data_IF_709425450457
#
_entry.id   IF_709425450457
#
_cell.length_a   1.000
_cell.length_b   1.000
_cell.length_c   1.000
_cell.angle_alpha   90.00
_cell.angle_beta   90.00
_cell.angle_gamma   90.00
#
_symmetry.space_group_name_H-M   'P 1'
#
loop_
_entity.id
_entity.type
_entity.pdbx_description
1 polymer ?
#
# COMPACT_ATOMS: atom_id res chain seq x y z
N UNK A 1 5.38 -38.21 19.89
CA UNK A 1 6.61 -37.78 19.85
C UNK A 1 7.58 -38.75 19.71
N UNK A 2 7.73 -39.56 19.36
CA UNK A 2 8.52 -40.54 18.85
C UNK A 2 8.82 -40.18 17.04
N UNK A 3 7.68 -39.55 16.17
CA UNK A 3 8.30 -39.40 14.95
C UNK A 3 9.07 -38.19 14.57
N UNK A 4 9.01 -37.30 15.62
CA UNK A 4 9.92 -36.05 15.57
C UNK A 4 11.35 -36.40 15.86
N UNK A 5 11.83 -36.85 16.75
CA UNK A 5 12.95 -37.53 17.12
C UNK A 5 13.51 -38.31 16.07
N UNK A 6 12.91 -38.87 15.25
CA UNK A 6 13.08 -40.17 14.12
C UNK A 6 13.85 -39.15 13.08
N UNK A 7 12.72 -38.12 12.75
CA UNK A 7 13.12 -37.05 11.94
C UNK A 7 14.19 -35.99 12.19
N UNK A 8 14.71 -35.87 13.47
CA UNK A 8 15.69 -34.88 13.78
C UNK A 8 16.93 -35.61 13.62
N UNK A 9 17.10 -37.12 14.16
CA UNK A 9 18.16 -37.73 13.94
C UNK A 9 18.20 -38.02 12.44
N UNK A 10 17.44 -38.30 11.63
CA UNK A 10 17.81 -38.56 10.26
C UNK A 10 18.23 -36.87 9.36
N UNK A 11 17.57 -36.15 9.93
CA UNK A 11 18.32 -34.44 9.01
C UNK A 11 19.88 -34.21 9.70
N UNK A 12 19.73 -34.62 11.04
CA UNK A 12 21.48 -34.49 11.48
C UNK A 12 22.34 -35.61 10.85
N UNK A 13 21.70 -36.57 10.05
CA UNK A 13 22.79 -37.48 9.59
C UNK A 13 22.95 -37.40 8.21
N UNK A 14 22.38 -36.33 7.36
CA UNK A 14 22.57 -36.21 6.41
C UNK A 14 23.41 -34.79 5.93
N UNK A 15 24.67 -35.80 5.50
CA UNK A 15 25.81 -34.80 4.39
C UNK A 15 25.03 -33.88 3.68
N UNK A 16 25.36 -32.35 3.80
CA UNK A 16 24.77 -32.00 2.40
C UNK A 16 26.27 -31.49 1.26
N UNK A 17 25.73 -31.56 -0.11
CA UNK A 17 27.21 -31.25 -0.49
C UNK A 17 27.05 -30.00 -0.56
N UNK A 18 28.64 -29.82 -1.29
CA UNK A 18 28.83 -28.04 -1.63
C UNK A 18 27.93 -27.53 -2.82
N UNK A 19 27.56 -27.97 -3.43
CA UNK A 19 26.27 -27.51 -4.32
C UNK A 19 25.07 -27.38 -3.50
N UNK A 20 24.63 -28.46 -3.02
CA UNK A 20 23.42 -28.23 -1.85
C UNK A 20 23.33 -27.02 -1.45
N UNK A 21 24.62 -27.19 -0.18
CA UNK A 21 24.70 -25.83 1.06
C UNK A 21 24.77 -24.33 -0.20
N UNK A 22 25.42 -24.02 -0.65
CA UNK A 22 25.11 -23.23 -1.79
C UNK A 22 24.20 -22.90 -2.57
N UNK A 23 23.74 -23.60 -3.05
CA UNK A 23 21.68 -23.53 -3.72
C UNK A 23 21.20 -23.11 -2.44
N UNK A 24 21.12 -23.92 -1.51
CA UNK A 24 20.27 -23.44 -0.30
C UNK A 24 20.09 -22.38 0.15
N UNK A 25 21.92 -22.02 0.19
CA UNK A 25 21.99 -20.07 0.87
C UNK A 25 21.19 -19.21 0.04
N UNK A 26 21.97 -19.34 -1.44
CA UNK A 26 20.80 -18.16 -2.13
C UNK A 26 19.72 -18.43 -2.20
N UNK A 27 19.27 -20.00 -2.52
CA UNK A 27 17.58 -19.61 -2.32
C UNK A 27 16.64 -19.31 -1.32
N UNK A 28 17.22 -19.43 -0.23
CA UNK A 28 17.12 -18.86 1.19
C UNK A 28 16.87 -17.71 1.14
N UNK A 29 18.15 -16.42 0.47
CA UNK A 29 17.67 -15.10 0.38
C UNK A 29 16.84 -14.54 -0.40
N UNK A 30 16.56 -15.50 -1.73
CA UNK A 30 15.93 -15.28 -2.94
C UNK A 30 13.83 -15.34 -2.61
N UNK A 31 14.23 -16.19 -1.41
CA UNK A 31 12.64 -16.83 -0.84
C UNK A 31 12.50 -15.94 -0.23
N UNK A 32 13.21 -15.39 0.99
CA UNK A 32 12.58 -14.02 1.89
C UNK A 32 12.57 -13.23 0.82
N UNK A 33 13.28 -12.64 0.15
CA UNK A 33 13.09 -10.91 -0.66
C UNK A 33 11.74 -11.59 -1.34
N UNK A 34 11.68 -12.10 -1.92
CA UNK A 34 10.22 -12.70 -2.77
C UNK A 34 9.07 -12.69 -2.14
N UNK A 35 8.92 -13.81 -1.13
CA UNK A 35 7.66 -13.49 -0.38
C UNK A 35 7.12 -11.45 0.70
N UNK A 36 8.88 -11.36 1.04
CA UNK A 36 8.56 -10.12 1.27
C UNK A 36 8.21 -8.63 0.22
N UNK A 37 8.64 -8.74 -0.82
CA UNK A 37 8.08 -8.12 -1.97
C UNK A 37 6.55 -8.44 -2.74
N UNK A 38 6.36 -9.44 -2.37
CA UNK A 38 4.69 -9.99 -2.64
C UNK A 38 3.80 -9.25 -1.49
N UNK A 39 4.37 -9.41 -0.43
CA UNK A 39 3.35 -8.57 0.77
C UNK A 39 3.34 -7.09 0.95
N UNK A 40 4.52 -6.39 0.46
CA UNK A 40 4.73 -5.18 0.22
C UNK A 40 3.84 -4.72 -0.83
N UNK A 41 3.73 -5.56 -2.09
CA UNK A 41 2.63 -5.28 -3.29
C UNK A 41 1.16 -5.33 -3.09
N UNK A 42 0.74 -6.47 -1.95
CA UNK A 42 -0.26 -6.96 -1.60
C UNK A 42 -0.81 -5.07 -0.88
N UNK A 43 -0.05 -5.23 0.44
CA UNK A 43 -0.51 -4.23 0.99
C UNK A 43 -0.58 -2.94 0.42
N UNK A 44 0.39 -2.54 -0.22
CA UNK A 44 0.24 -1.37 -1.37
C UNK A 44 -0.94 -0.95 -1.92
N UNK A 45 -1.52 -2.18 -2.35
CA UNK A 45 -2.54 -2.07 -3.71
C UNK A 45 -3.64 -2.68 -2.97
N UNK A 46 -3.94 -3.12 -1.78
CA UNK A 46 -5.22 -3.18 -1.21
C UNK A 46 -5.45 -2.21 -0.33
N UNK A 47 -4.66 -1.16 -0.02
CA UNK A 47 -4.65 0.62 0.58
C UNK A 47 -5.04 1.48 -0.50
N UNK A 48 -4.19 1.46 -1.74
CA UNK A 48 -4.26 2.48 -2.56
C UNK A 48 -5.65 2.07 -3.72
N UNK A 49 -6.24 0.90 -3.46
CA UNK A 49 -8.01 1.13 -3.69
C UNK A 49 -8.87 1.46 -2.93
N UNK A 50 -8.42 0.84 -2.44
CA UNK A 50 -9.73 1.58 -1.14
C UNK A 50 -9.47 2.81 -0.77
N UNK A 51 -8.55 3.47 -0.40
CA UNK A 51 -8.46 4.77 -0.24
C UNK A 51 -8.74 6.09 -1.64
N UNK A 52 -8.57 5.50 -2.94
CA UNK A 52 -9.04 5.98 -3.79
C UNK A 52 -10.44 6.35 -4.14
N UNK A 53 -11.16 5.04 -3.76
CA UNK A 53 -12.00 4.89 -4.31
C UNK A 53 -13.08 5.64 -3.31
N UNK A 54 -12.78 6.27 -1.82
CA UNK A 54 -13.24 6.80 -1.28
C UNK A 54 -13.22 8.13 -1.38
N UNK A 55 -12.09 8.57 -1.95
CA UNK A 55 -11.36 10.15 -2.09
C UNK A 55 -12.33 10.57 -3.90
N UNK A 56 -12.66 9.82 -4.42
CA UNK A 56 -13.28 10.02 -5.86
C UNK A 56 -14.90 9.75 -5.14
N UNK A 57 -15.58 9.33 -4.41
CA UNK A 57 -16.96 9.39 -3.81
C UNK A 57 -17.07 10.70 -2.94
N UNK A 58 -15.99 11.10 -1.97
CA UNK A 58 -15.99 12.26 -1.67
C UNK A 58 -15.74 13.69 -2.74
N UNK A 59 -15.63 13.46 -3.69
CA UNK A 59 -14.95 14.49 -4.76
C UNK A 59 -16.44 14.52 -5.82
N UNK A 60 -17.08 13.43 -5.69
CA UNK A 60 -18.38 13.51 -6.84
C UNK A 60 -19.64 13.86 -5.73
N UNK A 61 -19.34 13.72 -4.31
CA UNK A 61 -20.47 13.96 -3.10
C UNK A 61 -20.17 15.61 -3.21
N UNK A 62 -18.63 16.16 -2.96
CA UNK A 62 -18.81 17.92 -3.22
C UNK A 62 -19.33 18.42 -4.84
N UNK A 63 -18.99 17.90 -5.60
CA UNK A 63 -19.93 17.96 -6.99
C UNK A 63 -21.05 18.56 -7.02
N UNK A 64 -21.98 16.82 -6.61
CA UNK A 64 -23.29 17.17 -6.18
C UNK A 64 -23.77 18.06 -5.25
N UNK A 65 -23.28 18.62 -3.91
CA UNK A 65 -23.85 19.49 -3.10
C UNK A 65 -23.62 20.53 -3.67
N UNK A 66 -22.75 20.99 -4.66
CA UNK A 66 -22.15 22.68 -5.29
C UNK A 66 -23.43 22.63 -5.96
N UNK A 67 -23.68 21.51 -6.49
CA UNK A 67 -24.71 21.84 -7.98
C UNK A 67 -26.44 21.73 -7.07
N UNK A 68 -26.58 21.02 -6.00
CA UNK A 68 -27.58 21.79 -5.38
C UNK A 68 -27.52 23.03 -4.87
N UNK A 69 -26.59 23.70 -4.39
CA UNK A 69 -26.78 25.25 -4.10
C UNK A 69 -26.76 26.01 -5.15
N UNK A 70 -26.02 25.76 -6.37
CA UNK A 70 -26.04 26.60 -7.43
C UNK A 70 -27.64 26.56 -8.15
N UNK A 71 -28.47 25.55 -7.79
CA UNK A 71 -29.36 25.73 -8.48
C UNK A 71 -30.60 25.55 -7.40
N UNK A 72 -30.28 26.05 -6.32
CA UNK A 72 -30.99 26.63 -5.51
C UNK A 72 -30.90 28.00 -5.39
N UNK A 73 -29.62 28.64 -5.53
CA UNK A 73 -29.64 30.11 -5.79
C UNK A 73 -30.20 30.62 -6.94
N UNK A 74 -29.98 29.88 -7.81
CA UNK A 74 -30.67 30.27 -9.46
C UNK A 74 -32.17 30.33 -9.58
N UNK A 75 -32.74 29.43 -8.70
CA UNK A 75 -34.46 29.60 -8.77
C UNK A 75 -34.48 30.17 -7.76
N UNK A 76 -34.13 30.69 -6.62
CA UNK A 76 -34.33 32.22 -5.67
C UNK A 76 -33.89 33.36 -6.76
N UNK A 77 -32.76 33.62 -7.44
CA UNK A 77 -32.92 34.66 -8.53
C UNK A 77 -33.75 34.89 -9.50
N UNK A 78 -34.27 33.81 -10.11
CA UNK A 78 -35.27 34.19 -10.97
C UNK A 78 -36.65 34.33 -10.25
N UNK A 79 -37.02 33.75 -8.98
CA UNK A 79 -38.21 34.41 -8.16
C UNK A 79 -38.00 35.67 -8.34
N UNK A 80 -36.98 36.43 -7.74
CA UNK A 80 -36.41 37.35 -7.17
C UNK A 80 -36.46 38.58 -8.46
N UNK A 81 -36.07 37.95 -9.47
CA UNK A 81 -35.92 38.47 -11.14
C UNK A 81 -38.02 38.84 -11.45
N UNK A 82 -38.57 38.07 -11.20
CA UNK A 82 -39.46 37.95 -11.35
C UNK A 82 -40.51 38.59 -10.68
N UNK A 83 -40.51 39.65 -9.53
CA UNK A 83 -40.89 39.93 -8.39
C UNK A 83 -40.27 41.35 -9.00
N UNK A 84 -39.45 41.78 -9.68
CA UNK A 84 -37.94 43.21 -9.29
C UNK A 84 -39.39 43.98 -10.75
N UNK A 85 -38.90 42.89 -11.99
CA UNK A 85 -39.33 44.21 -13.49
C UNK A 85 -40.51 43.72 -13.71
N UNK A 86 -41.05 42.82 -13.33
CA UNK A 86 -42.75 42.76 -14.17
C UNK A 86 -42.59 41.87 -14.80
N UNK A 87 -41.91 40.97 -15.58
CA UNK A 87 -41.28 40.22 -16.08
C UNK A 87 -42.89 38.93 -16.24
N UNK A 88 -42.96 38.03 -17.33
CA UNK A 88 -43.37 37.23 -17.01
C UNK A 88 -43.53 35.96 -16.11
N UNK A 89 -44.94 36.66 -15.04
CA UNK A 89 -44.75 36.30 -13.53
C UNK A 89 -44.63 34.34 -13.50
N UNK A 90 -43.86 34.01 -13.84
CA UNK A 90 -43.62 32.45 -14.39
C UNK A 90 -42.49 31.93 -13.23
N UNK A 91 -42.45 30.71 -12.57
CA UNK A 91 -42.10 30.10 -11.48
C UNK A 91 -40.38 29.46 -12.45
N UNK A 92 -39.53 30.00 -11.95
CA UNK A 92 -38.66 28.80 -12.30
C UNK A 92 -38.75 27.33 -12.66
N UNK A 93 -38.14 26.47 -13.94
CA UNK A 93 -38.43 25.32 -13.98
C UNK A 93 -37.58 24.33 -13.16
N UNK A 94 -38.22 24.40 -12.04
CA UNK A 94 -37.87 23.65 -10.96
C UNK A 94 -37.61 21.56 -11.18
N UNK A 95 -36.00 21.24 -11.59
CA UNK A 95 -35.63 19.99 -11.69
C UNK A 95 -35.45 19.66 -10.60
N UNK A 96 -37.03 19.08 -9.76
CA UNK A 96 -37.35 18.61 -8.55
C UNK A 96 -36.76 17.03 -8.38
N UNK A 97 -36.96 16.27 -9.38
CA UNK A 97 -36.56 14.99 -9.62
C UNK A 97 -34.88 14.92 -9.00
N UNK A 98 -34.09 15.51 -10.37
CA UNK A 98 -32.93 16.00 -10.14
C UNK A 98 -32.20 16.17 -8.39
N UNK A 99 -33.01 17.25 -7.74
CA UNK A 99 -32.62 17.70 -6.67
C UNK A 99 -32.95 16.23 -5.69
N UNK A 100 -34.10 15.79 -5.66
CA UNK A 100 -34.65 14.86 -4.73
C UNK A 100 -33.34 13.90 -4.95
N UNK A 101 -33.31 13.20 -6.20
CA UNK A 101 -32.46 11.93 -6.16
C UNK A 101 -31.09 11.72 -5.91
N UNK A 102 -30.25 13.76 -5.88
CA UNK A 102 -29.20 13.40 -5.59
C UNK A 102 -28.99 13.49 -4.11
N UNK A 103 -29.93 14.33 -3.30
CA UNK A 103 -30.11 14.53 -2.40
C UNK A 103 -29.96 13.07 -1.70
N UNK A 104 -30.78 12.25 -2.02
CA UNK A 104 -30.40 10.90 -1.40
C UNK A 104 -29.37 9.72 -1.48
N UNK A 105 -28.85 10.33 -3.22
CA UNK A 105 -27.73 9.71 -2.91
C UNK A 105 -26.23 9.94 -1.82
N UNK A 106 -26.72 11.27 -1.98
CA UNK A 106 -25.96 12.29 -0.57
C UNK A 106 -26.33 11.54 0.74
N UNK A 107 -27.38 10.95 0.83
CA UNK A 107 -27.57 10.13 2.06
C UNK A 107 -27.39 8.98 2.16
N UNK A 108 -27.45 8.12 0.98
CA UNK A 108 -26.70 7.05 0.91
C UNK A 108 -25.33 6.32 0.99
N UNK A 109 -24.69 7.57 1.12
CA UNK A 109 -23.17 7.92 1.28
C UNK A 109 -22.25 7.26 2.34
N UNK A 110 -21.64 6.16 2.31
CA UNK A 110 -21.23 5.51 3.43
C UNK A 110 -20.04 5.96 3.72
N UNK A 111 -19.36 6.84 3.01
CA UNK A 111 -18.21 7.61 2.94
C UNK A 111 -18.25 8.88 4.23
N UNK A 112 -19.30 9.43 4.18
CA UNK A 112 -19.41 10.34 4.74
C UNK A 112 -20.22 10.35 5.83
N UNK A 113 -19.26 10.89 7.18
CA UNK A 113 -19.74 10.13 8.50
C UNK A 113 -20.86 11.56 9.07
N UNK A 114 -21.91 11.06 9.61
CA UNK A 114 -23.08 11.87 9.77
C UNK A 114 -24.13 12.63 8.09
N UNK A 115 -23.95 11.84 6.97
CA UNK A 115 -24.27 11.95 5.88
C UNK A 115 -26.23 12.46 5.93
N UNK A 116 -26.56 11.15 6.85
CA UNK A 116 -27.58 10.81 7.31
C UNK A 116 -28.17 12.04 7.73
N UNK A 117 -27.90 12.62 9.03
CA UNK A 117 -28.83 13.99 9.42
C UNK A 117 -28.89 15.21 8.60
N UNK A 118 -28.03 15.04 8.01
CA UNK A 118 -27.31 16.35 7.25
C UNK A 118 -28.27 16.67 5.96
N UNK A 119 -28.26 15.04 5.13
CA UNK A 119 -28.93 15.21 3.66
C UNK A 119 -30.49 15.32 4.06
N UNK A 120 -31.37 14.53 5.48
CA UNK A 120 -32.35 14.57 5.64
C UNK A 120 -32.42 16.60 6.34
N UNK A 121 -31.87 17.04 6.36
CA UNK A 121 -32.14 18.46 7.15
C UNK A 121 -32.01 19.00 5.61
N UNK A 122 -31.35 18.71 4.59
CA UNK A 122 -31.20 19.93 3.46
C UNK A 122 -32.37 19.44 2.61
N UNK A 123 -32.79 17.87 2.58
CA UNK A 123 -34.10 17.37 2.04
C UNK A 123 -35.58 18.55 2.59
N UNK A 124 -35.47 18.65 3.87
CA UNK A 124 -36.62 19.09 4.95
C UNK A 124 -36.36 20.46 3.99
N UNK A 125 -35.61 21.46 4.49
CA UNK A 125 -35.64 22.40 4.17
C UNK A 125 -35.92 22.95 2.38
N UNK A 126 -35.31 22.02 1.88
CA UNK A 126 -35.80 22.09 0.16
C UNK A 126 -37.45 22.05 0.05
N UNK A 127 -38.33 21.08 0.69
CA UNK A 127 -39.39 21.00 0.45
C UNK A 127 -40.16 22.00 1.18
N UNK A 128 -39.69 22.72 2.17
CA UNK A 128 -39.97 24.00 2.89
C UNK A 128 -40.02 25.06 2.18
N UNK A 129 -39.11 25.35 1.12
CA UNK A 129 -38.29 26.06 0.22
C UNK A 129 -39.40 26.25 -0.83
N UNK A 130 -39.58 24.85 -1.34
CA UNK A 130 -40.13 24.79 -2.74
C UNK A 130 -42.07 25.10 -2.43
N UNK A 131 -42.36 24.69 -1.23
CA UNK A 131 -44.26 24.57 -0.57
C UNK A 131 -43.93 25.88 -0.70
N UNK A 132 -42.98 26.97 -0.10
CA UNK A 132 -43.38 28.23 0.00
C UNK A 132 -43.35 29.03 -1.64
N UNK A 133 -42.69 28.18 -2.05
CA UNK A 133 -41.97 29.11 -4.04
C UNK A 133 -43.52 28.66 -4.42
N UNK A 134 -44.26 27.61 -4.61
CA UNK A 134 -45.46 27.37 -4.82
C UNK A 134 -46.82 28.34 -4.32
N UNK A 135 -46.65 29.31 -3.72
CA UNK A 135 -47.51 30.50 -3.21
C UNK A 135 -47.26 31.68 -4.41
N UNK A 136 -46.15 31.55 -5.05
CA UNK A 136 -45.40 32.82 -5.63
C UNK A 136 -46.84 32.97 -6.66
N UNK A 137 -47.60 32.63 -7.32
CA UNK A 137 -48.32 32.51 -8.46
C UNK A 137 -49.99 33.31 -8.11
N UNK A 138 -49.85 32.92 -6.82
CA UNK A 138 -51.43 33.55 -6.06
C UNK A 138 -50.63 34.90 -5.30
N UNK A 139 -49.45 35.45 -5.03
CA UNK A 139 -49.11 36.47 -4.71
C UNK A 139 -48.62 37.38 -5.60
N UNK A 140 -48.07 36.88 -6.84
CA UNK A 140 -48.44 37.75 -7.96
C UNK A 140 -49.22 38.05 -8.90
N UNK A 141 -50.53 37.45 -8.67
CA UNK A 141 -52.25 37.78 -9.47
C UNK A 141 -52.59 38.19 -8.36
N UNK A 142 -52.38 38.83 -7.28
CA UNK A 142 -53.25 39.71 -6.61
C UNK A 142 -52.77 40.94 -6.00
N UNK A 143 -53.90 41.40 -6.06
CA UNK A 143 -53.81 43.17 -5.54
C UNK A 143 -53.96 43.75 -4.40
N UNK A 144 -53.77 42.40 -3.99
CA UNK A 144 -53.77 43.13 -2.16
C UNK A 144 -52.34 42.68 -1.08
N UNK A 145 -51.39 41.57 -2.21
CA UNK A 145 -50.20 41.34 -1.35
C UNK A 145 -48.99 42.12 -1.91
N UNK A 146 -48.15 42.52 -0.96
CA UNK A 146 -47.00 43.11 -1.73
C UNK A 146 -45.60 41.95 -1.74
N UNK A 147 -46.09 41.78 -2.91
CA UNK A 147 -44.53 40.41 -3.47
C UNK A 147 -43.43 40.77 -2.84
N UNK A 148 -42.93 41.73 -2.66
CA UNK A 148 -41.65 41.72 -1.98
C UNK A 148 -41.65 41.83 -0.42
N UNK A 149 -42.76 42.23 0.24
CA UNK A 149 -42.65 41.89 1.65
C UNK A 149 -43.01 40.48 1.45
N UNK A 150 -43.70 39.68 0.70
CA UNK A 150 -43.61 38.34 0.46
C UNK A 150 -42.33 37.43 0.45
N UNK A 151 -41.70 37.93 -0.34
CA UNK A 151 -40.26 37.47 -0.99
C UNK A 151 -39.22 37.59 0.22
N UNK A 152 -38.92 38.86 0.56
CA UNK A 152 -38.15 39.54 1.44
C UNK A 152 -38.55 38.29 3.24
N UNK A 153 -39.88 38.74 3.31
CA UNK A 153 -40.49 37.98 5.05
C UNK A 153 -40.84 36.35 5.13
N UNK A 154 -41.27 35.70 4.03
CA UNK A 154 -41.63 34.01 3.52
C UNK A 154 -40.82 33.32 2.83
N UNK A 155 -40.18 34.02 1.47
CA UNK A 155 -39.37 32.95 1.02
C UNK A 155 -37.77 33.23 1.25
N UNK A 156 -37.40 34.10 1.35
CA UNK A 156 -35.82 34.70 1.41
C UNK A 156 -35.48 33.29 3.40
N UNK A 157 -36.42 34.11 4.01
CA UNK A 157 -35.94 32.71 5.27
C UNK A 157 -36.15 31.63 5.06
N UNK A 158 -36.61 31.18 3.99
CA UNK A 158 -36.84 29.50 3.80
C UNK A 158 -35.26 29.07 3.16
N UNK A 159 -35.06 30.23 2.02
CA UNK A 159 -34.34 29.78 1.19
C UNK A 159 -32.48 29.90 2.32
N UNK A 160 -32.81 31.07 2.92
CA UNK A 160 -31.18 31.09 3.56
C UNK A 160 -31.30 29.67 4.66
N UNK A 161 -31.94 29.43 5.14
CA UNK A 161 -32.41 27.78 5.61
C UNK A 161 -31.82 26.63 4.80
N UNK A 162 -32.69 26.87 3.70
CA UNK A 162 -32.06 25.57 3.23
C UNK A 162 -30.38 25.45 2.48
N UNK A 163 -29.75 27.33 2.06
CA UNK A 163 -28.53 27.27 1.46
C UNK A 163 -27.34 26.95 3.06
N UNK A 164 -27.80 26.86 3.84
CA UNK A 164 -26.89 27.15 5.52
C UNK A 164 -27.27 25.52 5.77
N UNK A 165 -28.34 24.47 5.54
CA UNK A 165 -28.36 23.06 5.48
C UNK A 165 -27.31 22.25 4.56
N UNK A 166 -27.90 22.71 3.58
CA UNK A 166 -26.60 22.60 2.09
C UNK A 166 -25.23 22.78 2.13
N UNK A 167 -24.59 23.69 2.68
CA UNK A 167 -23.92 24.69 3.23
C UNK A 167 -22.94 23.37 4.49
N UNK A 168 -23.68 23.16 5.70
CA UNK A 168 -23.28 22.33 6.51
C UNK A 168 -22.72 20.71 5.75
N UNK A 169 -23.77 19.78 5.34
CA UNK A 169 -23.51 18.95 4.39
C UNK A 169 -21.92 19.26 3.67
N UNK A 170 -21.97 20.08 2.81
CA UNK A 170 -21.06 20.61 1.84
C UNK A 170 -19.68 20.42 3.11
N UNK A 171 -19.86 20.74 4.07
CA UNK A 171 -18.71 20.94 4.62
C UNK A 171 -18.18 19.80 5.55
N UNK A 172 -18.86 18.70 5.93
CA UNK A 172 -19.24 17.11 6.84
C UNK A 172 -18.06 16.77 5.55
N UNK A 173 -18.76 16.62 3.96
CA UNK A 173 -18.18 16.03 3.17
C UNK A 173 -15.79 16.61 2.94
N UNK A 174 -16.35 17.61 2.74
CA UNK A 174 -14.80 18.12 3.35
C UNK A 174 -13.77 17.73 4.36
N UNK A 175 -14.26 17.82 5.43
CA UNK A 175 -13.87 17.20 6.71
C UNK A 175 -13.38 15.53 6.34
N UNK A 176 -14.18 14.74 5.61
CA UNK A 176 -14.29 13.37 5.38
C UNK A 176 -12.92 13.33 4.42
N UNK A 177 -13.19 14.39 3.47
CA UNK A 177 -12.08 14.05 2.23
C UNK A 177 -11.06 14.72 3.01
N UNK A 178 -10.74 15.91 4.08
CA UNK A 178 -9.38 16.03 4.55
C UNK A 178 -8.95 15.03 5.81
N UNK A 179 -9.81 14.04 5.99
CA UNK A 179 -9.47 12.77 7.01
C UNK A 179 -9.16 11.46 6.34
N UNK A 180 -10.01 11.21 4.95
CA UNK A 180 -9.70 10.25 3.94
C UNK A 180 -8.12 10.56 3.09
N UNK A 181 -7.45 11.89 3.15
CA UNK A 181 -6.72 12.23 2.25
C UNK A 181 -4.92 11.75 3.56
N UNK A 182 -5.62 12.26 4.40
CA UNK A 182 -4.48 12.51 5.53
C UNK A 182 -4.44 10.67 6.08
N UNK A 183 -5.09 10.12 5.84
CA UNK A 183 -5.34 8.46 5.83
C UNK A 183 -4.58 7.93 4.87
N UNK A 184 -4.75 8.17 3.81
CA UNK A 184 -4.40 7.85 2.26
C UNK A 184 -2.54 8.18 3.01
N UNK A 185 -2.39 9.11 3.18
CA UNK A 185 -0.75 9.96 3.79
C UNK A 185 -0.09 8.36 4.48
N UNK A 186 -0.71 8.71 5.35
CA UNK A 186 -0.60 7.88 7.06
C UNK A 186 -0.50 6.25 6.36
N UNK A 187 -1.12 5.68 5.36
CA UNK A 187 -1.33 4.23 5.14
C UNK A 187 -0.36 4.14 4.19
N UNK A 188 -0.14 4.99 3.02
CA UNK A 188 1.00 4.87 1.54
C UNK A 188 2.20 4.65 2.94
N UNK A 189 2.48 5.71 3.67
CA UNK A 189 3.85 5.44 3.93
C UNK A 189 4.08 3.91 5.06
N UNK A 190 2.71 3.67 5.19
CA UNK A 190 2.43 2.51 6.09
C UNK A 190 2.84 0.88 5.57
N UNK A 191 2.32 0.85 4.08
CA UNK A 191 2.74 -0.26 3.10
C UNK A 191 3.67 -0.63 2.67
N UNK A 192 4.95 0.90 2.43
CA UNK A 192 6.35 0.93 1.80
C UNK A 192 6.98 -0.11 3.37
N UNK A 193 6.79 0.10 4.36
CA UNK A 193 7.38 -0.07 5.32
C UNK A 193 8.11 -1.54 5.57
N UNK A 194 7.19 -2.38 4.92
CA UNK A 194 7.70 -3.91 5.01
C UNK A 194 8.80 -4.24 3.39
N UNK A 195 8.01 -3.43 2.70
CA UNK A 195 9.11 -3.38 1.52
C UNK A 195 10.77 -3.13 1.87
N UNK A 196 10.91 -1.63 2.59
CA UNK A 196 12.32 -0.97 2.89
C UNK A 196 13.10 -2.17 3.91
N UNK A 197 12.26 -2.58 5.19
CA UNK A 197 12.90 -3.57 5.50
C UNK A 197 13.36 -4.62 4.98
N UNK A 198 12.66 -5.36 4.21
CA UNK A 198 12.95 -6.40 3.38
C UNK A 198 14.34 -6.04 2.12
N UNK A 199 13.94 -4.88 1.91
CA UNK A 199 15.71 -4.50 1.13
C UNK A 199 16.75 -4.81 2.62
N UNK A 200 16.62 -3.98 3.14
CA UNK A 200 17.68 -3.90 4.61
C UNK A 200 17.99 -5.25 4.78
N UNK A 201 17.21 -6.17 5.19
CA UNK A 201 17.52 -7.46 5.64
C UNK A 201 18.21 -8.22 4.26
N UNK A 202 17.53 -7.77 3.60
CA UNK A 202 18.01 -8.52 1.78
C UNK A 202 19.50 -8.33 2.17
N UNK A 203 19.69 -7.04 2.28
CA UNK A 203 21.43 -6.64 2.15
C UNK A 203 22.05 -7.01 2.95
N UNK A 204 21.59 -7.41 4.15
CA UNK A 204 22.45 -7.91 5.74
C UNK A 204 22.45 -9.18 5.34
N UNK A 205 21.50 -10.34 4.78
CA UNK A 205 21.56 -11.52 4.00
C UNK A 205 22.76 -11.90 3.01
N UNK A 206 22.71 -11.10 2.04
CA UNK A 206 23.85 -10.66 1.21
C UNK A 206 25.20 -10.57 1.58
N UNK A 207 25.19 -9.83 2.46
CA UNK A 207 26.70 -9.65 3.44
C UNK A 207 26.85 -10.95 4.16
N UNK A 208 26.10 -11.27 4.66
CA UNK A 208 26.72 -12.40 5.71
C UNK A 208 26.86 -13.79 4.83
N UNK A 209 26.12 -13.99 3.55
CA UNK A 209 26.09 -15.34 2.50
C UNK A 209 27.37 -14.72 1.87
N UNK A 210 28.45 -13.84 1.27
CA UNK A 210 29.79 -13.19 1.35
C UNK A 210 30.38 -13.99 2.06
N UNK A 211 30.12 -13.23 3.40
CA UNK A 211 31.47 -13.53 4.41
C UNK A 211 31.34 -14.76 4.31
N UNK A 212 30.33 -16.06 4.31
CA UNK A 212 29.89 -17.60 4.52
C UNK A 212 31.01 -18.47 3.03
N UNK A 213 31.04 -17.53 2.16
CA UNK A 213 31.32 -18.39 0.91
C UNK A 213 33.02 -17.74 1.17
N UNK A 214 33.44 -16.39 1.14
CA UNK A 214 34.54 -15.96 1.98
C UNK A 214 35.59 -17.40 2.74
N UNK A 215 34.81 -17.29 3.50
CA UNK A 215 35.59 -18.09 5.26
C UNK A 215 35.86 -19.23 4.70
N UNK A 216 34.49 -19.85 4.43
CA UNK A 216 34.66 -21.56 4.06
C UNK A 216 35.10 -21.80 2.39
N UNK A 217 34.80 -21.71 1.92
CA UNK A 217 35.20 -21.93 0.50
C UNK A 217 36.09 -21.22 -0.07
N UNK A 218 36.20 -19.97 -0.30
CA UNK A 218 37.74 -19.20 -0.55
C UNK A 218 38.73 -19.58 -0.37
N UNK A 219 38.76 -18.85 1.24
CA UNK A 219 39.88 -18.82 1.97
C UNK A 219 40.72 -20.40 1.65
N UNK A 220 39.66 -20.94 2.25
CA UNK A 220 40.29 -22.68 2.39
C UNK A 220 41.08 -23.51 0.40
N UNK A 221 40.20 -22.90 -0.30
CA UNK A 221 40.74 -23.26 -1.58
C UNK A 221 42.27 -22.19 -1.76
N UNK A 222 42.60 -21.36 -1.42
CA UNK A 222 43.27 -20.41 -1.40
C UNK A 222 44.86 -21.06 -0.59
N UNK A 223 44.06 -21.93 0.78
CA UNK A 223 45.18 -22.73 1.62
C UNK A 223 45.82 -23.17 0.60
N UNK A 224 44.68 -24.21 0.26
CA UNK A 224 44.95 -25.86 -0.86
C UNK A 224 46.20 -24.98 -2.10
N UNK A 225 45.57 -24.44 -2.38
CA UNK A 225 46.87 -23.62 -3.63
C UNK A 225 48.18 -23.70 -3.58
N UNK A 226 48.65 -22.41 -2.38
CA UNK A 226 49.64 -22.19 -1.24
C UNK A 226 49.77 -23.28 -0.96
N UNK A 227 49.55 -24.36 -0.24
CA UNK A 227 49.88 -25.70 0.00
C UNK A 227 50.52 -26.64 -1.04
N UNK A 228 50.15 -26.48 -1.88
CA UNK A 228 50.63 -27.49 -2.99
C UNK A 228 51.50 -26.88 -3.89
N UNK A 229 51.65 -25.45 -4.26
CA UNK A 229 52.46 -24.66 -4.42
C UNK A 229 54.17 -25.22 -3.64
N UNK A 230 53.76 -24.89 -2.16
CA UNK A 230 54.74 -24.78 -1.28
C UNK A 230 55.83 -26.61 -1.71
N UNK A 231 54.51 -27.50 -1.44
CA UNK A 231 54.77 -28.94 -1.79
C UNK A 231 55.37 -29.09 -2.93
N UNK A 232 55.06 -28.63 -3.99
CA UNK A 232 55.94 -28.77 -5.47
C UNK A 232 57.25 -28.15 -5.54
N UNK A 233 57.51 -26.98 -4.77
CA UNK A 233 58.54 -25.91 -5.38
C UNK A 233 59.34 -26.06 -4.18
N UNK A 234 59.43 -26.63 -2.88
CA UNK A 234 60.32 -26.49 -1.90
C UNK A 234 60.28 -28.04 -1.04
N UNK A 235 59.82 -28.96 -1.50
CA UNK A 235 60.00 -30.78 -1.20
C UNK A 235 59.08 -30.40 0.47
N UNK A 236 58.72 -29.48 0.58
CA UNK A 236 57.76 -29.14 1.64
C UNK A 236 57.03 -30.51 2.25
N UNK A 237 56.49 -31.20 3.53
CA UNK A 237 55.38 -31.95 3.47
C UNK A 237 53.70 -30.86 3.43
N UNK A 238 52.86 -31.42 2.50
CA UNK A 238 51.37 -31.02 2.64
C UNK A 238 51.02 -31.15 3.51
N UNK A 239 50.74 -30.01 4.48
CA UNK A 239 49.98 -30.16 6.28
C UNK A 239 48.48 -29.17 6.12
N UNK A 240 48.11 -28.79 5.10
CA UNK A 240 46.58 -27.73 5.23
C UNK A 240 45.66 -28.84 5.75
N UNK A 241 44.72 -28.10 6.53
CA UNK A 241 43.83 -28.27 6.98
C UNK A 241 42.85 -27.40 7.49
N UNK A 242 41.65 -27.79 7.22
CA UNK A 242 40.27 -26.76 7.68
C UNK A 242 39.04 -27.54 7.84
N UNK A 243 38.17 -26.85 8.46
CA UNK A 243 37.07 -27.26 9.07
C UNK A 243 35.67 -27.33 7.95
N UNK A 244 35.17 -28.26 8.12
CA UNK A 244 34.32 -29.06 6.73
C UNK A 244 33.66 -30.65 6.69
N UNK A 245 32.46 -30.70 5.94
CA UNK A 245 31.88 -32.50 6.25
C UNK A 245 31.28 -31.97 4.58
N UNK A 246 31.75 -31.41 3.75
CA UNK A 246 31.67 -31.78 1.92
C UNK A 246 32.67 -31.89 1.29
N UNK A 247 32.57 -31.93 -0.23
CA UNK A 247 33.48 -32.16 -0.62
C UNK A 247 34.97 -31.51 -1.38
N UNK A 248 34.83 -30.43 -0.55
CA UNK A 248 36.23 -29.41 -0.40
C UNK A 248 37.01 -30.34 0.71
N UNK A 249 36.58 -30.80 1.40
CA UNK A 249 37.27 -31.25 3.02
C UNK A 249 37.97 -32.88 2.13
N UNK A 250 37.02 -33.44 1.43
CA UNK A 250 36.97 -34.70 0.74
C UNK A 250 38.47 -34.48 -0.16
N UNK A 251 38.63 -33.79 -0.98
CA UNK A 251 39.64 -33.26 -2.18
C UNK A 251 40.81 -32.63 -1.16
N UNK A 252 40.62 -32.37 0.15
CA UNK A 252 41.87 -32.02 0.12
C UNK A 252 42.28 -32.83 0.92
N UNK A 253 41.63 -34.05 1.71
CA UNK A 253 41.99 -35.00 2.43
C UNK A 253 42.78 -35.91 1.18
N UNK A 254 42.15 -36.24 0.00
CA UNK A 254 42.72 -37.02 -1.23
C UNK A 254 43.89 -36.35 -2.01
N UNK A 255 44.56 -35.21 -1.68
CA UNK A 255 45.10 -34.12 -1.83
C UNK A 255 46.54 -34.61 -0.95
N UNK A 256 46.54 -34.56 -0.04
CA UNK A 256 47.08 -35.01 1.35
C UNK A 256 47.63 -36.15 1.58
N UNK A 257 46.83 -37.36 0.96
CA UNK A 257 46.86 -38.77 0.96
C UNK A 257 47.93 -38.57 -0.34
N UNK A 258 47.90 -38.28 -1.65
CA UNK A 258 48.56 -38.21 -2.69
C UNK A 258 49.73 -37.62 -2.01
N UNK A 259 49.90 -36.66 -1.84
CA UNK A 259 51.06 -35.92 -1.28
C UNK A 259 52.10 -36.48 -0.46
N UNK A 260 51.18 -37.27 0.48
CA UNK A 260 52.28 -37.98 1.84
C UNK A 260 52.99 -39.32 0.68
N UNK A 261 51.70 -40.30 -0.02
CA UNK A 261 52.53 -41.30 -0.61
C UNK A 261 53.26 -40.94 -1.85
N UNK A 262 53.09 -39.67 -2.84
CA UNK A 262 54.52 -39.20 -3.48
C UNK A 262 55.92 -39.17 -2.71
N UNK A 263 55.62 -38.65 -1.83
CA UNK A 263 57.14 -37.89 -0.75
C UNK A 263 57.41 -39.24 -0.22
N UNK A 264 56.59 -40.74 0.02
CA UNK A 264 57.68 -41.66 0.69
C UNK A 264 57.84 -42.37 -0.68
N UNK A 265 57.28 -42.35 -1.68
CA UNK A 265 58.22 -43.17 -3.01
C UNK A 265 58.88 -42.31 -3.23
N UNK A 266 59.07 -40.70 -3.34
CA UNK A 266 60.70 -40.15 -3.06
C UNK A 266 61.98 -40.54 -2.33
N UNK A 267 61.01 -40.88 -1.44
CA UNK A 267 62.20 -41.01 -0.04
C UNK A 267 63.27 -42.31 -0.36
N UNK A 268 61.61 -43.67 -0.56
CA UNK A 268 62.49 -44.69 -1.06
C UNK A 268 63.13 -44.68 -2.58
N UNK A 269 63.14 -43.97 -3.59
CA UNK A 269 64.14 -43.74 -4.67
C UNK A 269 65.38 -43.30 -4.30
N UNK A 270 65.43 -42.30 -3.13
CA UNK A 270 66.40 -41.47 -3.28
C UNK A 270 67.14 -42.71 -2.03
N UNK A 271 66.89 -43.65 -1.65
CA UNK A 271 67.80 -44.48 -0.76
C UNK A 271 68.06 -45.61 -1.79
N UNK A 272 67.18 -46.12 -2.36
CA UNK A 272 67.44 -46.73 -3.68
C UNK A 272 69.10 -46.60 -4.37
N UNK A 273 69.26 -45.40 -4.58
CA UNK A 273 70.03 -45.03 -5.56
C UNK A 273 71.08 -44.72 -4.37
N UNK A 274 70.99 -44.70 -3.11
CA UNK A 274 72.36 -44.32 -2.32
C UNK A 274 73.16 -46.11 -2.04
N UNK A 275 72.28 -47.11 -1.98
CA UNK A 275 72.99 -48.38 -2.55
C UNK A 275 73.67 -48.42 -3.54
#
# INVERSE_FOLDING_TARGET
MRLFSKLHRKIRAMRLSLKAKLVLSLLSVVAILLVSSVISVMEYSRMSNYVSELIADDISSINVANRLADMSNNYNLEILEAIGEGSSGRLPDFDDEYFKTNCERLRMSHTINQAYPMADSVMYSYAAYMLTSLEFESVVQSDFIDNRAWYFGRLQPRFDRLQSDIDNLTRAIYEDLQENSATFDRGFYRSIIPGIVAVGVGLMLVLMLMFFILSYYVNPLYRMLEGLSAYRSSDKKYTVSFEGDDQLVELNDGISELAGENQQLRRRVRDLRKK
#
